data_IF_934415970424
#
_entry.id   IF_934415970424
#
_cell.length_a   1.000
_cell.length_b   1.000
_cell.length_c   1.000
_cell.angle_alpha   90.00
_cell.angle_beta   90.00
_cell.angle_gamma   90.00
#
_symmetry.space_group_name_H-M   'P 1'
#
loop_
_entity.id
_entity.type
_entity.pdbx_description
1 polymer ?
#
# COMPACT_ATOMS: atom_id res chain seq x y z
N UNK A 1 2.91 -0.42 -13.90
CA UNK A 1 3.85 0.35 -13.83
C UNK A 1 4.17 0.28 -12.19
N UNK A 2 3.18 0.76 -11.18
CA UNK A 2 2.85 0.08 -9.68
C UNK A 2 3.09 -1.34 -9.18
N UNK A 3 2.24 -2.03 -9.97
CA UNK A 3 1.86 -3.37 -9.88
C UNK A 3 3.06 -4.19 -10.28
N UNK A 4 3.96 -3.64 -11.50
CA UNK A 4 5.10 -4.58 -11.54
C UNK A 4 6.12 -4.20 -11.21
N UNK A 5 6.33 -2.80 -9.98
CA UNK A 5 6.98 -2.63 -9.22
C UNK A 5 6.96 -3.44 -7.98
N UNK A 6 6.32 -3.62 -7.13
CA UNK A 6 5.80 -4.50 -6.27
C UNK A 6 5.93 -5.57 -6.27
N UNK A 7 5.63 -6.43 -7.51
CA UNK A 7 5.69 -7.88 -7.41
C UNK A 7 7.21 -8.34 -7.72
N UNK A 8 7.62 -7.37 -7.98
CA UNK A 8 9.48 -7.42 -7.87
C UNK A 8 9.89 -7.54 -6.29
N UNK A 9 9.26 -6.85 -5.21
CA UNK A 9 10.01 -6.90 -4.52
C UNK A 9 9.48 -8.19 -3.14
N UNK A 10 8.88 -9.19 -4.06
CA UNK A 10 8.19 -10.83 -3.09
C UNK A 10 8.99 -11.44 -3.49
N UNK A 11 10.00 -11.38 -5.04
CA UNK A 11 10.80 -12.23 -5.35
C UNK A 11 11.84 -12.33 -4.78
N UNK A 12 12.23 -13.13 -4.06
CA UNK A 12 13.58 -13.54 -2.50
C UNK A 12 13.60 -12.55 -1.24
N UNK A 13 13.03 -11.30 -1.30
CA UNK A 13 13.45 -10.87 -0.21
C UNK A 13 12.31 -11.22 1.49
N UNK A 14 12.95 -10.80 2.20
CA UNK A 14 12.06 -10.77 3.46
C UNK A 14 10.60 -10.17 3.59
N UNK A 15 9.62 -11.20 3.58
CA UNK A 15 8.46 -10.67 2.68
C UNK A 15 7.66 -9.39 3.93
N UNK A 16 8.33 -9.43 5.55
CA UNK A 16 8.09 -7.98 5.56
C UNK A 16 8.78 -6.68 5.52
N UNK A 17 9.84 -7.27 4.88
CA UNK A 17 10.76 -6.28 4.33
C UNK A 17 10.34 -5.16 2.84
N UNK A 18 9.55 -6.71 2.37
CA UNK A 18 9.11 -6.25 0.81
C UNK A 18 7.31 -5.83 1.17
N UNK A 19 6.73 -5.82 2.31
CA UNK A 19 5.76 -5.22 2.60
C UNK A 19 6.04 -4.12 2.70
N UNK A 20 6.53 -3.37 3.84
CA UNK A 20 7.27 -1.85 3.83
C UNK A 20 7.75 -1.40 2.89
N UNK A 21 8.46 -1.83 1.82
CA UNK A 21 8.62 -1.71 0.34
C UNK A 21 7.89 -1.30 -0.52
N UNK A 22 6.57 -2.00 -0.41
CA UNK A 22 5.31 -2.23 -1.24
C UNK A 22 4.86 -0.97 -0.54
N UNK A 23 4.69 -0.98 0.64
CA UNK A 23 3.51 0.46 1.36
C UNK A 23 4.47 1.68 0.71
N UNK A 24 5.64 1.99 0.88
CA UNK A 24 6.83 2.92 0.90
C UNK A 24 6.26 3.53 -0.72
N UNK A 25 6.77 2.94 -1.98
CA UNK A 25 5.96 2.39 -3.30
C UNK A 25 4.66 2.95 -3.59
N UNK A 26 3.76 2.85 -2.82
CA UNK A 26 2.49 3.43 -2.35
C UNK A 26 2.32 4.95 -2.35
N UNK A 27 2.90 5.16 -0.95
CA UNK A 27 2.85 6.56 -1.14
C UNK A 27 3.71 7.35 -1.98
N UNK A 28 4.90 6.96 -2.11
CA UNK A 28 5.87 8.41 -3.08
C UNK A 28 4.29 8.07 -4.65
N UNK A 29 4.00 6.88 -4.86
CA UNK A 29 3.08 7.23 -5.85
C UNK A 29 1.80 8.24 -5.69
N UNK A 30 1.28 8.21 -4.72
CA UNK A 30 0.29 9.08 -4.42
C UNK A 30 0.55 10.56 -4.20
N UNK A 31 1.43 11.26 -3.69
CA UNK A 31 3.12 11.98 -3.71
C UNK A 31 2.90 12.36 -5.51
N UNK A 32 3.59 11.69 -6.33
CA UNK A 32 3.85 12.18 -7.35
C UNK A 32 2.74 11.99 -8.43
N UNK A 33 1.82 11.07 -8.34
CA UNK A 33 0.88 10.94 -9.09
C UNK A 33 -0.52 11.34 -8.40
N UNK A 34 -1.39 12.43 -8.14
CA UNK A 34 -1.72 12.76 -7.03
C UNK A 34 -3.93 12.60 -7.69
N UNK A 35 -3.76 12.73 -9.25
CA UNK A 35 -4.39 12.95 -10.14
C UNK A 35 -5.18 11.30 -10.22
N UNK A 36 -3.84 10.55 -10.62
CA UNK A 36 -4.28 9.33 -10.64
C UNK A 36 -4.64 8.58 -9.20
N UNK A 37 -3.69 8.50 -8.40
CA UNK A 37 -4.19 7.89 -6.99
C UNK A 37 -6.04 8.67 -6.88
N UNK A 38 -6.46 9.73 -7.07
CA UNK A 38 -7.83 10.24 -6.89
C UNK A 38 -8.93 9.55 -7.53
N UNK A 39 -8.20 9.38 -9.10
CA UNK A 39 -9.20 8.52 -9.86
C UNK A 39 -9.59 7.14 -9.36
N UNK A 40 -8.26 6.58 -8.69
CA UNK A 40 -8.41 5.03 -8.27
C UNK A 40 -9.12 4.68 -7.19
N UNK A 41 -9.05 5.75 -5.97
CA UNK A 41 -9.99 5.67 -4.68
C UNK A 41 -10.86 6.54 -4.15
N UNK A 42 -10.78 7.76 -5.18
CA UNK A 42 -11.58 8.68 -4.95
C UNK A 42 -13.23 8.51 -4.87
N UNK A 43 -14.49 9.07 -4.45
CA UNK A 43 -15.83 8.71 -4.35
C UNK A 43 -16.51 8.34 -5.22
N UNK A 44 -16.11 9.16 -6.60
CA UNK A 44 -16.31 8.78 -7.67
C UNK A 44 -15.83 7.55 -8.60
N UNK A 45 -16.63 6.88 -9.42
CA UNK A 45 -16.73 5.23 -9.78
C UNK A 45 -16.65 6.21 -11.45
N UNK A 46 -15.47 6.16 -12.17
CA UNK A 46 -15.76 6.84 -13.61
C UNK A 46 -16.49 5.46 -14.02
N UNK A 47 -17.51 5.86 -14.87
CA UNK A 47 -18.71 4.76 -15.70
C UNK A 47 -17.52 4.54 -17.44
N UNK A 48 -17.47 6.00 -17.99
CA UNK A 48 -16.51 6.04 -19.31
C UNK A 48 -15.43 5.04 -18.75
N UNK A 49 -15.39 4.29 -20.09
CA UNK A 49 -14.23 3.20 -20.13
C UNK A 49 -13.84 2.33 -19.09
N UNK A 50 -14.77 1.95 -18.52
CA UNK A 50 -15.20 1.09 -17.51
C UNK A 50 -15.52 -0.47 -17.81
N UNK A 51 -14.33 -1.48 -17.60
CA UNK A 51 -14.47 -2.74 -17.95
C UNK A 51 -14.98 -3.90 -16.69
N UNK A 52 -15.54 -5.12 -16.86
CA UNK A 52 -16.24 -6.09 -15.83
C UNK A 52 -14.74 -6.16 -15.62
N UNK A 53 -13.64 -6.51 -15.82
CA UNK A 53 -12.56 -6.96 -15.75
C UNK A 53 -11.50 -6.20 -14.78
N UNK A 54 -12.33 -4.92 -14.31
CA UNK A 54 -11.51 -3.83 -13.34
C UNK A 54 -11.87 -4.50 -11.58
N UNK A 55 -13.58 -4.86 -11.68
CA UNK A 55 -13.95 -5.35 -10.52
C UNK A 55 -13.17 -6.34 -9.87
N UNK A 56 -12.33 -6.94 -11.13
CA UNK A 56 -11.62 -8.27 -10.71
C UNK A 56 -10.42 -8.32 -10.29
N UNK A 57 -9.59 -6.91 -10.63
CA UNK A 57 -8.48 -6.71 -10.38
C UNK A 57 -7.99 -6.12 -8.54
N UNK A 58 -9.27 -5.64 -8.17
CA UNK A 58 -8.85 -5.29 -6.10
C UNK A 58 -8.86 -6.70 -5.77
N UNK A 59 -10.13 -7.66 -5.75
CA UNK A 59 -10.08 -8.60 -5.42
C UNK A 59 -9.11 -9.99 -5.78
N UNK A 60 -8.37 -9.71 -7.08
CA UNK A 60 -6.90 -10.74 -7.11
C UNK A 60 -5.86 -10.69 -6.50
N UNK A 61 -5.98 -8.88 -6.53
CA UNK A 61 -4.20 -8.65 -5.86
C UNK A 61 -4.22 -8.30 -4.17
N UNK A 62 -5.90 -8.82 -3.67
CA UNK A 62 -5.87 -8.95 -2.31
C UNK A 62 -5.75 -10.59 -1.73
N UNK A 63 -6.10 -10.97 -2.95
CA UNK A 63 -6.27 -12.98 -2.77
C UNK A 63 -4.55 -13.20 -2.67
N UNK A 64 -3.47 -11.95 -3.74
CA UNK A 64 -2.26 -12.73 -3.90
C UNK A 64 -1.41 -12.16 -2.36
N UNK A 65 -1.60 -10.92 -2.09
CA UNK A 65 -0.76 -10.39 -0.94
C UNK A 65 -1.69 -11.50 0.47
N UNK A 66 -3.10 -11.99 0.74
CA UNK A 66 -3.14 -12.81 1.42
C UNK A 66 -2.67 -14.19 1.69
N UNK A 67 -2.12 -14.86 0.40
CA UNK A 67 -1.16 -15.74 -0.09
C UNK A 67 0.40 -15.64 0.49
N UNK A 68 0.88 -13.97 0.28
CA UNK A 68 2.14 -14.03 0.62
C UNK A 68 2.41 -13.55 2.11
N UNK A 69 1.46 -13.22 2.80
CA UNK A 69 1.77 -13.05 4.28
C UNK A 69 1.00 -14.27 5.12
N UNK A 70 0.45 -15.24 4.38
CA UNK A 70 -0.19 -16.35 5.79
C UNK A 70 0.55 -17.09 6.37
N UNK A 71 2.21 -17.24 5.57
CA UNK A 71 3.12 -17.64 7.00
C UNK A 71 3.35 -17.06 8.05
N UNK A 72 3.59 -15.49 8.05
CA UNK A 72 3.60 -14.75 8.77
C UNK A 72 2.71 -14.59 10.26
N UNK A 73 1.31 -15.12 9.52
CA UNK A 73 0.09 -14.52 10.35
C UNK A 73 -0.05 -15.55 11.73
N UNK A 74 0.96 -16.74 12.22
CA UNK A 74 0.63 -17.53 13.22
C UNK A 74 -0.79 -17.66 13.75
N UNK A 75 -1.43 -18.10 13.05
CA UNK A 75 -2.81 -18.24 13.17
C UNK A 75 -4.03 -17.20 13.65
N UNK A 76 -3.47 -16.15 13.33
CA UNK A 76 -4.69 -14.54 12.98
C UNK A 76 -4.76 -15.04 11.41
N UNK A 77 -5.63 -13.69 10.93
CA UNK A 77 -6.17 -13.95 9.78
C UNK A 77 -5.44 -13.36 9.04
N UNK A 78 -4.88 -13.80 7.97
CA UNK A 78 -4.51 -13.43 6.73
C UNK A 78 -4.82 -12.38 5.76
N UNK A 79 -6.31 -12.91 5.24
CA UNK A 79 -7.40 -11.00 5.20
C UNK A 79 -7.38 -10.53 5.91
N UNK A 80 -7.66 -10.60 7.58
CA UNK A 80 -7.35 -9.50 8.43
C UNK A 80 -6.53 -8.49 7.84
N UNK A 81 -4.95 -9.24 7.99
CA UNK A 81 -4.10 -8.59 8.27
C UNK A 81 -3.63 -7.57 6.95
N UNK A 82 -3.93 -8.05 5.05
CA UNK A 82 -3.94 -7.95 4.69
C UNK A 82 -4.87 -6.16 4.11
N UNK A 83 -5.90 -6.74 4.62
CA UNK A 83 -6.80 -5.26 4.62
C UNK A 83 -6.47 -4.16 5.68
N UNK A 84 -5.90 -4.69 7.11
CA UNK A 84 -5.52 -3.51 7.72
C UNK A 84 -4.09 -2.67 7.14
N UNK A 85 -3.26 -3.86 6.86
CA UNK A 85 -2.20 -2.68 6.62
C UNK A 85 -2.39 -2.39 4.83
N UNK A 86 -3.62 -2.74 4.42
CA UNK A 86 -3.63 -1.85 2.89
C UNK A 86 -4.80 -0.82 3.68
N UNK A 87 -6.08 -0.61 4.57
CA UNK A 87 -6.45 0.55 5.21
C UNK A 87 -5.48 1.48 6.02
N UNK A 88 -4.49 1.18 6.67
CA UNK A 88 -3.40 1.80 6.84
C UNK A 88 -2.32 2.95 5.70
N UNK A 89 -1.65 1.75 5.24
CA UNK A 89 -0.98 2.71 3.75
C UNK A 89 -1.92 3.52 3.15
N UNK A 90 -3.25 3.39 3.22
CA UNK A 90 -3.94 4.10 1.75
C UNK A 90 -4.65 5.61 3.05
N UNK A 91 -5.06 5.44 4.01
CA UNK A 91 -4.77 6.38 5.01
C UNK A 91 -3.60 7.48 5.18
N UNK A 92 -2.33 7.33 5.53
CA UNK A 92 -1.05 7.27 5.20
C UNK A 92 -1.10 8.04 3.96
N UNK A 93 -0.99 7.41 2.80
CA UNK A 93 -0.63 8.23 1.39
C UNK A 93 -1.46 9.12 1.02
N UNK A 94 -2.75 9.18 1.99
CA UNK A 94 -3.97 9.87 1.34
C UNK A 94 -3.47 11.11 2.46
N UNK A 95 -2.86 11.29 3.39
CA UNK A 95 -2.87 12.34 4.16
C UNK A 95 -1.65 12.77 3.95
N UNK A 96 -0.29 12.34 2.89
CA UNK A 96 0.41 12.72 3.01
C UNK A 96 0.36 13.47 1.51
N UNK A 97 -0.36 13.09 0.54
CA UNK A 97 -1.08 13.23 -0.60
C UNK A 97 -1.57 15.03 -1.02
N UNK A 98 -2.51 14.84 0.11
CA UNK A 98 -2.97 16.44 0.81
C UNK A 98 -2.43 17.13 1.74
N UNK A 99 -0.85 16.96 1.97
CA UNK A 99 0.05 17.71 3.06
C UNK A 99 -0.30 17.64 4.61
N UNK A 100 -1.22 16.69 4.99
CA UNK A 100 -1.87 16.73 6.24
C UNK A 100 -0.50 15.76 7.06
N UNK A 101 0.01 14.66 6.39
CA UNK A 101 1.37 14.15 7.05
C UNK A 101 2.52 14.19 6.29
N UNK A 102 3.62 13.47 6.78
CA UNK A 102 4.74 13.82 6.12
C UNK A 102 6.03 13.62 7.02
N UNK A 103 7.12 12.42 6.01
CA UNK A 103 8.54 11.91 6.84
C UNK A 103 9.03 13.41 8.02
N UNK A 104 9.00 14.34 7.89
CA UNK A 104 9.48 15.52 8.64
C UNK A 104 8.93 15.64 9.65
N UNK A 105 7.65 15.61 10.33
CA UNK A 105 7.08 15.33 11.50
C UNK A 105 7.77 14.41 12.23
N UNK A 106 8.45 13.30 11.39
CA UNK A 106 9.14 11.89 12.46
C UNK A 106 10.11 12.42 12.64
N UNK A 107 10.94 13.47 12.08
CA UNK A 107 12.50 14.18 12.14
C UNK A 107 13.01 13.03 10.72
N UNK A 108 12.26 12.34 9.71
CA UNK A 108 13.35 12.05 8.86
C UNK A 108 13.08 12.34 7.52
N UNK A 109 14.07 12.45 6.82
CA UNK A 109 14.52 13.29 5.16
C UNK A 109 12.72 13.35 4.32
N UNK A 110 12.04 14.25 3.93
CA UNK A 110 11.04 14.84 3.12
C UNK A 110 10.57 13.99 2.08
N UNK A 111 11.73 12.80 1.98
CA UNK A 111 11.35 11.62 0.88
C UNK A 111 11.77 10.42 1.27
N UNK A 112 11.51 10.37 2.58
CA UNK A 112 11.82 8.73 3.64
C UNK A 112 10.62 8.27 3.70
N UNK A 113 9.77 8.19 2.33
CA UNK A 113 8.44 7.40 2.47
C UNK A 113 8.55 6.05 3.18
N UNK A 114 9.79 5.51 3.05
CA UNK A 114 10.35 4.02 3.70
C UNK A 114 10.59 3.99 4.85
N UNK A 115 11.23 4.69 5.57
CA UNK A 115 11.43 5.18 7.06
C UNK A 115 9.80 5.79 7.81
N UNK A 116 8.90 6.25 6.79
CA UNK A 116 7.41 6.53 7.97
C UNK A 116 6.68 5.63 7.57
N UNK A 117 6.77 4.40 6.14
CA UNK A 117 5.96 3.61 6.29
C UNK A 117 6.47 2.53 7.56
N UNK A 118 7.46 2.21 7.86
CA UNK A 118 8.15 1.55 8.99
C UNK A 118 7.56 2.17 10.12
N UNK A 119 7.93 2.88 10.12
CA UNK A 119 7.64 4.05 11.47
C UNK A 119 6.14 3.42 12.02
N UNK A 120 5.40 3.54 10.61
CA UNK A 120 3.92 3.35 11.14
C UNK A 120 3.57 1.76 11.37
N UNK A 121 3.82 1.06 10.53
CA UNK A 121 4.23 -0.58 10.46
C UNK A 121 4.47 -1.26 11.49
N UNK A 122 5.38 -0.46 12.48
CA UNK A 122 6.26 -1.37 13.73
C UNK A 122 5.48 -1.52 14.77
N UNK A 123 4.13 -1.23 14.66
CA UNK A 123 2.73 -1.25 15.69
C UNK A 123 1.80 -2.38 15.36
N UNK A 124 2.02 -2.24 14.41
CA UNK A 124 0.17 -3.21 13.94
C UNK A 124 0.97 -5.31 12.99
N UNK A 125 2.64 -4.69 11.95
CA UNK A 125 3.19 -5.98 11.63
C UNK A 125 3.90 -6.77 12.94
N UNK A 126 3.84 -7.70 13.58
CA UNK A 126 4.13 -8.70 14.18
C UNK A 126 5.88 -9.29 14.41
#
# INVERSE_FOLDING_TARGET
LLDSLIKGLFEGADTRAAFRAAGAIYVRFAVEQPGYFRVMYGPTRLTAGYTADLDTLGPREMARYEAIIAPLCEGRSARGAVIAGWALVHGVATLVADGRLGPGMFGLADDDYEGLVRTITSSYLP
#
